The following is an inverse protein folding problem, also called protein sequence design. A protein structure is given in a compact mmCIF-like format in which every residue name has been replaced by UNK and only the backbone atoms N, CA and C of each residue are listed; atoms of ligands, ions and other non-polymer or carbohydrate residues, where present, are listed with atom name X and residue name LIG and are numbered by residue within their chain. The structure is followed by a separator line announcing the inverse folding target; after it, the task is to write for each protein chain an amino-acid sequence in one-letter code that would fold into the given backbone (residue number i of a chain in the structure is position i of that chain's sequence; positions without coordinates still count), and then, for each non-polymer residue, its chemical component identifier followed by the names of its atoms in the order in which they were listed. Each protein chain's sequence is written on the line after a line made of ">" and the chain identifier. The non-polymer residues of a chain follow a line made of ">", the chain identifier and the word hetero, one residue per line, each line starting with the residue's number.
data_IF_738278438353
#
_entry.id   IF_738278438353
#
_cell.length_a   1.000
_cell.length_b   1.000
_cell.length_c   1.000
_cell.angle_alpha   90.00
_cell.angle_beta   90.00
_cell.angle_gamma   90.00
#
_symmetry.space_group_name_H-M   'P 1'
#
loop_
_entity.id
_entity.type
_entity.pdbx_description
1 polymer ?
#
# COMPACT_ATOMS: atom_id res chain seq x y z
N UNK A 1 -9.08 -2.53 11.06
CA UNK A 1 -8.54 -2.14 12.43
C UNK A 1 -8.60 -0.76 12.92
N UNK A 2 -9.50 -0.61 13.53
CA UNK A 2 -10.21 0.66 14.00
C UNK A 2 -9.08 1.57 14.62
N UNK A 3 -9.51 2.85 14.63
CA UNK A 3 -7.78 3.39 14.30
C UNK A 3 -7.47 4.03 15.88
N UNK A 4 -6.18 3.87 15.84
CA UNK A 4 -5.42 3.69 16.76
C UNK A 4 -5.18 5.10 17.77
N UNK A 5 -5.08 5.39 18.78
CA UNK A 5 -4.98 6.96 19.40
C UNK A 5 -3.83 7.54 18.80
N UNK A 6 -2.61 7.01 18.68
CA UNK A 6 -1.54 7.85 18.14
C UNK A 6 -2.05 8.03 16.38
N UNK A 7 -2.74 7.49 15.83
CA UNK A 7 -3.22 7.50 14.23
C UNK A 7 -4.12 8.53 14.38
N UNK A 8 -4.87 9.15 15.65
CA UNK A 8 -5.98 10.20 15.81
C UNK A 8 -5.08 11.14 15.75
N UNK A 9 -4.44 11.51 16.68
CA UNK A 9 -3.07 12.17 17.05
C UNK A 9 -2.36 12.34 15.50
N UNK A 10 -1.84 11.67 14.57
CA UNK A 10 -0.98 11.64 13.97
C UNK A 10 -2.17 12.75 12.62
N UNK A 11 -2.65 11.74 12.38
CA UNK A 11 -4.04 12.09 11.42
C UNK A 11 -4.18 14.13 11.57
N UNK A 12 -4.84 14.10 12.77
CA UNK A 12 -4.39 15.95 13.42
C UNK A 12 -3.65 16.34 13.29
N UNK A 13 -2.29 16.38 13.31
CA UNK A 13 -0.77 17.06 13.02
C UNK A 13 -0.74 16.98 11.75
N UNK A 14 -1.05 15.77 10.83
CA UNK A 14 -0.79 15.96 9.21
C UNK A 14 -1.81 17.12 9.14
N UNK A 15 -3.13 17.26 9.18
CA UNK A 15 -3.99 18.11 8.50
C UNK A 15 -3.27 19.85 8.79
N UNK A 16 -2.84 19.74 10.17
CA UNK A 16 -2.51 21.22 10.55
C UNK A 16 -1.18 21.51 9.37
N UNK A 17 -0.35 20.45 9.61
CA UNK A 17 0.73 20.87 8.58
C UNK A 17 0.43 21.39 7.07
N UNK A 18 -0.33 20.42 6.86
CA UNK A 18 -0.97 20.49 5.45
C UNK A 18 -1.80 21.90 5.01
N UNK A 19 -2.34 22.68 6.16
CA UNK A 19 -2.86 24.09 5.81
C UNK A 19 -1.99 24.89 6.62
N UNK A 20 -0.53 25.23 7.24
CA UNK A 20 0.19 25.46 7.72
C UNK A 20 0.58 26.95 7.18
N UNK A 21 1.00 26.80 5.67
CA UNK A 21 1.04 27.96 5.17
C UNK A 21 0.11 28.99 4.35
N UNK A 22 -1.53 28.39 4.66
CA UNK A 22 -2.24 29.56 4.49
C UNK A 22 -2.37 30.97 5.48
N UNK A 23 -2.57 31.92 4.80
CA UNK A 23 -2.73 33.60 5.31
C UNK A 23 -4.26 33.83 5.96
N UNK A 24 -4.95 32.83 5.86
CA UNK A 24 -6.45 32.67 6.77
C UNK A 24 -6.71 32.16 7.76
N UNK A 25 -6.54 32.93 8.82
CA UNK A 25 -6.04 32.14 9.91
C UNK A 25 -7.84 31.62 10.25
N UNK A 26 -8.20 32.50 10.19
CA UNK A 26 -9.94 31.87 10.36
C UNK A 26 -10.24 30.52 9.81
N UNK A 27 -10.53 30.86 8.37
CA UNK A 27 -10.17 29.33 7.64
C UNK A 27 -9.67 28.26 7.67
N UNK A 28 -8.22 28.11 8.53
CA UNK A 28 -7.43 27.26 8.72
C UNK A 28 -8.41 26.74 10.44
N UNK A 29 -8.55 27.34 11.15
CA UNK A 29 -9.42 27.34 12.50
C UNK A 29 -10.84 26.50 12.32
N UNK A 30 -11.66 27.20 11.64
CA UNK A 30 -13.16 26.25 11.32
C UNK A 30 -12.66 25.06 10.43
N UNK A 31 -11.27 25.04 9.57
CA UNK A 31 -11.70 23.38 8.95
C UNK A 31 -10.68 22.72 9.72
N UNK A 32 -9.80 22.74 10.90
CA UNK A 32 -9.24 22.17 11.92
C UNK A 32 -10.83 21.83 12.45
N UNK A 33 -11.68 22.64 13.02
CA UNK A 33 -12.85 22.09 13.96
C UNK A 33 -13.74 21.22 13.12
N UNK A 34 -13.42 21.14 11.56
CA UNK A 34 -14.11 20.17 11.34
C UNK A 34 -13.68 19.00 11.09
N UNK A 35 -12.08 19.09 10.88
CA UNK A 35 -11.72 17.73 11.22
C UNK A 35 -11.77 16.99 12.45
N UNK A 36 -11.67 17.83 13.71
CA UNK A 36 -11.80 17.67 15.07
C UNK A 36 -13.41 17.05 14.71
N UNK A 37 -14.28 17.35 14.83
CA UNK A 37 -15.64 16.73 14.50
C UNK A 37 -15.91 15.51 14.08
N UNK A 38 -14.92 15.31 12.72
CA UNK A 38 -15.09 13.50 12.39
C UNK A 38 -13.79 12.79 12.85
N UNK A 39 -12.70 13.37 13.70
CA UNK A 39 -11.96 12.67 14.57
C UNK A 39 -12.85 11.87 15.63
N UNK A 40 -13.55 12.93 16.53
CA UNK A 40 -14.46 12.77 17.88
C UNK A 40 -15.94 11.62 16.91
N UNK A 41 -16.22 11.66 15.92
CA UNK A 41 -17.66 11.10 15.73
C UNK A 41 -17.08 9.72 14.98
N UNK A 42 -16.12 9.95 14.10
CA UNK A 42 -15.20 8.22 13.58
C UNK A 42 -14.40 7.85 14.17
N UNK A 43 -13.63 8.53 14.65
CA UNK A 43 -11.87 8.35 14.71
C UNK A 43 -12.19 6.66 15.80
N UNK A 44 -13.07 6.30 16.61
CA UNK A 44 -13.06 5.59 17.54
C UNK A 44 -14.23 3.99 16.53
N UNK A 45 -14.65 4.46 15.30
CA UNK A 45 -15.42 3.50 15.16
C UNK A 45 -14.64 3.07 13.53
N UNK A 46 -13.91 3.70 12.86
CA UNK A 46 -13.56 3.51 11.69
C UNK A 46 -11.87 3.35 11.72
N UNK A 47 -11.48 2.85 10.66
CA UNK A 47 -9.76 2.62 10.36
C UNK A 47 -9.40 3.61 9.51
N UNK A 48 -8.16 3.75 10.42
CA UNK A 48 -7.52 5.19 9.67
C UNK A 48 -7.96 5.62 8.34
N UNK A 49 -7.99 4.73 7.40
CA UNK A 49 -7.78 5.01 5.69
C UNK A 49 -9.57 5.75 5.78
N UNK A 50 -10.58 5.53 6.53
CA UNK A 50 -11.71 5.62 6.04
C UNK A 50 -11.61 7.04 6.99
N UNK A 51 -11.32 7.35 7.95
CA UNK A 51 -11.24 8.47 8.43
C UNK A 51 -10.64 9.79 7.50
N UNK A 52 -9.47 9.08 6.88
CA UNK A 52 -8.23 9.92 6.28
C UNK A 52 -9.48 10.62 5.14
N UNK A 53 -10.14 9.85 4.60
CA UNK A 53 -11.49 10.11 3.29
C UNK A 53 -11.94 10.80 3.95
N UNK A 54 -12.98 10.69 5.11
CA UNK A 54 -14.15 12.04 5.01
C UNK A 54 -12.90 13.11 5.85
N UNK A 55 -12.26 13.02 5.84
CA UNK A 55 -11.17 14.07 6.31
C UNK A 55 -10.62 14.86 4.62
N UNK A 56 -10.34 14.44 3.58
CA UNK A 56 -10.21 14.75 1.77
C UNK A 56 -11.37 15.04 1.71
N UNK A 57 -12.53 14.23 1.90
CA UNK A 57 -14.03 15.13 1.45
C UNK A 57 -14.28 16.68 1.25
N UNK A 58 -13.97 17.00 3.53
CA UNK A 58 -13.74 17.86 3.82
C UNK A 58 -12.40 19.10 3.38
N UNK A 59 -11.19 18.75 3.22
CA UNK A 59 -10.41 19.58 2.60
C UNK A 59 -10.95 19.92 1.40
N UNK A 60 -11.28 19.34 0.41
CA UNK A 60 -11.59 19.81 -0.61
C UNK A 60 -12.92 21.13 -0.72
N UNK A 61 -13.56 21.27 0.63
CA UNK A 61 -14.49 22.51 0.50
C UNK A 61 -14.05 23.37 0.76
N UNK A 62 -12.23 23.53 1.43
CA UNK A 62 -11.77 24.52 2.14
C UNK A 62 -11.17 25.06 1.10
N UNK A 63 -9.92 24.50 0.69
CA UNK A 63 -9.10 24.37 -0.17
C UNK A 63 -8.66 23.73 -1.48
N UNK A 64 -7.98 23.85 -2.19
CA UNK A 64 -8.11 23.53 -3.77
C UNK A 64 -6.79 22.16 -3.48
N UNK A 65 -6.83 21.12 -4.21
CA UNK A 65 -6.09 20.25 -4.32
C UNK A 65 -4.94 20.41 -5.00
N UNK A 66 -3.78 21.08 -4.62
CA UNK A 66 -2.56 21.70 -4.96
C UNK A 66 -2.13 20.69 -5.71
N UNK A 67 -2.13 18.96 -5.49
CA UNK A 67 -0.99 18.19 -6.14
C UNK A 67 -2.06 17.31 -7.44
N UNK A 68 -1.00 17.41 -8.62
CA UNK A 68 -1.33 16.35 -9.88
C UNK A 68 -1.49 15.18 -9.53
N UNK A 69 -2.03 15.00 -8.90
CA UNK A 69 -1.36 13.22 -8.85
C UNK A 69 -1.48 12.08 -9.62
N UNK A 70 -1.69 12.47 -11.16
CA UNK A 70 -1.73 11.72 -12.57
C UNK A 70 -0.56 11.96 -12.74
N UNK A 71 0.24 13.07 -13.03
CA UNK A 71 1.60 13.43 -13.02
C UNK A 71 2.64 12.97 -12.44
N UNK A 72 2.39 12.87 -11.17
CA UNK A 72 3.38 12.47 -9.93
C UNK A 72 3.42 10.96 -10.14
N UNK A 73 2.04 10.49 -10.07
CA UNK A 73 2.08 8.67 -10.22
C UNK A 73 2.88 8.47 -11.86
N UNK A 74 2.66 9.08 -12.98
CA UNK A 74 3.36 8.72 -14.11
C UNK A 74 4.68 9.09 -13.92
N UNK A 75 4.92 10.13 -13.39
CA UNK A 75 6.57 10.25 -12.83
C UNK A 75 7.58 9.15 -12.17
N UNK A 76 6.98 8.47 -11.18
CA UNK A 76 7.30 7.09 -10.14
C UNK A 76 7.06 5.71 -10.88
N UNK A 77 6.31 5.89 -11.65
CA UNK A 77 5.87 4.60 -12.70
C UNK A 77 7.01 4.36 -13.38
N UNK A 78 7.05 5.61 -13.98
CA UNK A 78 9.01 5.99 -15.38
C UNK A 78 9.96 5.63 -14.54
N UNK A 79 10.28 6.61 -13.38
CA UNK A 79 11.39 5.95 -12.69
C UNK A 79 11.16 4.71 -12.00
N UNK A 80 10.73 3.63 -11.86
CA UNK A 80 10.80 2.54 -11.38
C UNK A 80 10.82 1.49 -12.58
N UNK A 81 10.29 1.70 -13.72
CA UNK A 81 10.42 0.89 -15.10
C UNK A 81 12.13 1.57 -15.50
N UNK A 82 12.44 2.39 -15.29
CA UNK A 82 13.96 2.74 -15.88
C UNK A 82 14.50 1.45 -15.33
N UNK A 83 14.10 1.54 -13.63
CA UNK A 83 15.18 0.25 -12.94
C UNK A 83 14.98 -1.12 -13.18
N UNK A 84 13.92 -1.45 -13.66
CA UNK A 84 13.16 -2.42 -13.86
C UNK A 84 13.91 -3.60 -14.81
N UNK A 85 14.95 -3.37 -15.20
CA UNK A 85 15.66 -4.08 -16.15
C UNK A 85 16.51 -5.02 -15.32
N UNK A 86 17.81 -3.74 -14.37
CA UNK A 86 18.71 -4.53 -13.33
C UNK A 86 18.52 -4.56 -11.90
N UNK A 87 16.71 -4.64 -11.48
CA UNK A 87 15.99 -5.19 -10.94
C UNK A 87 15.42 -6.70 -11.33
N UNK A 88 15.60 -6.48 -12.06
CA UNK A 88 15.28 -8.30 -12.80
C UNK A 88 16.19 -9.22 -12.95
N UNK A 89 17.76 -8.23 -13.29
CA UNK A 89 18.67 -9.27 -12.92
C UNK A 89 18.99 -10.05 -11.74
N UNK A 90 19.25 -8.91 -10.56
CA UNK A 90 19.48 -9.05 -9.29
C UNK A 90 18.57 -10.57 -9.25
N UNK A 91 17.22 -9.94 -9.13
CA UNK A 91 16.25 -11.18 -8.69
C UNK A 91 16.52 -12.54 -8.87
N UNK A 92 16.62 -12.88 -10.44
CA UNK A 92 17.21 -14.04 -11.55
C UNK A 92 18.76 -14.38 -11.06
N UNK A 93 19.42 -13.43 -10.68
CA UNK A 93 21.04 -14.07 -9.88
C UNK A 93 20.60 -14.49 -8.66
N UNK A 94 19.57 -14.59 -7.38
CA UNK A 94 19.77 -14.91 -6.24
C UNK A 94 18.91 -16.15 -6.55
N UNK A 95 17.56 -16.08 -7.45
CA UNK A 95 16.65 -16.67 -7.91
C UNK A 95 15.46 -17.47 -6.64
N UNK A 96 14.89 -16.49 -5.78
CA UNK A 96 14.52 -16.59 -4.94
C UNK A 96 13.39 -15.75 -4.68
N UNK A 97 12.47 -16.03 -3.82
CA UNK A 97 11.21 -15.17 -3.77
C UNK A 97 11.46 -14.27 -2.65
N UNK A 98 12.36 -14.79 -1.59
CA UNK A 98 12.68 -13.20 -0.80
C UNK A 98 13.54 -12.58 -1.00
N UNK A 99 14.22 -12.34 -2.51
CA UNK A 99 14.76 -11.09 -2.98
C UNK A 99 13.31 -10.44 -3.26
N UNK A 100 12.39 -11.06 -4.14
CA UNK A 100 11.48 -10.30 -4.50
C UNK A 100 10.45 -9.55 -3.62
N UNK A 101 10.15 -9.74 -2.30
CA UNK A 101 10.20 -9.61 -0.95
C UNK A 101 10.15 -8.59 -0.69
N UNK A 102 11.38 -8.80 -0.15
CA UNK A 102 12.71 -7.58 0.28
C UNK A 102 12.42 -6.59 -1.04
N UNK A 103 12.61 -6.57 -2.41
CA UNK A 103 12.36 -5.40 -3.33
C UNK A 103 10.45 -4.53 -2.86
N UNK A 104 9.74 -5.18 -3.17
CA UNK A 104 8.34 -5.01 -3.00
C UNK A 104 8.24 -3.98 -1.78
N UNK A 105 8.87 -4.99 -0.90
CA UNK A 105 8.56 -3.86 0.60
C UNK A 105 9.69 -2.83 0.65
N UNK A 106 10.33 -2.80 0.12
CA UNK A 106 11.77 -1.85 -0.34
C UNK A 106 10.75 -0.40 -1.44
N UNK A 107 10.10 -0.87 -1.95
CA UNK A 107 10.01 0.18 -3.26
C UNK A 107 8.10 0.97 -2.47
N UNK A 108 7.53 0.11 -1.49
CA UNK A 108 6.34 0.29 -0.44
C UNK A 108 7.14 1.95 0.31
N UNK A 109 8.51 2.55 0.17
CA UNK A 109 8.99 3.46 0.76
C UNK A 109 8.17 4.59 -0.20
N UNK A 110 7.89 4.39 -1.25
CA UNK A 110 7.16 5.61 -2.47
C UNK A 110 5.42 5.82 -2.23
N UNK A 111 5.61 6.55 -0.95
CA UNK A 111 4.14 6.94 -0.32
C UNK A 111 4.11 8.53 0.19
N UNK A 112 3.49 8.92 -0.76
CA UNK A 112 3.22 10.58 -0.15
C UNK A 112 2.14 10.71 0.91
N UNK A 113 1.71 9.70 1.25
CA UNK A 113 1.08 10.19 2.46
C UNK A 113 1.57 10.70 3.61
N UNK A 114 2.64 9.81 4.02
CA UNK A 114 4.03 10.64 5.22
C UNK A 114 4.86 11.72 4.82
N UNK A 115 4.95 11.93 3.58
CA UNK A 115 6.10 13.18 3.21
C UNK A 115 5.44 13.74 2.09
N UNK A 116 5.42 15.21 2.07
CA UNK A 116 5.15 15.79 1.13
C UNK A 116 5.85 15.51 -0.25
N UNK A 117 6.92 15.07 -0.14
CA UNK A 117 8.16 14.48 -1.36
C UNK A 117 8.60 13.01 -1.13
N UNK A 118 8.58 12.64 -1.94
CA UNK A 118 9.73 11.38 -1.55
C UNK A 118 11.25 11.65 -1.86
N UNK A 119 11.95 11.13 -0.77
CA UNK A 119 13.44 11.12 -1.00
C UNK A 119 13.97 10.37 -1.67
N UNK A 120 14.17 11.05 -3.13
CA UNK A 120 14.99 10.11 -4.46
C UNK A 120 16.09 9.35 -3.96
N UNK A 121 16.80 9.59 -2.75
CA UNK A 121 18.07 8.90 -2.58
C UNK A 121 17.86 8.08 -1.61
N UNK A 122 16.74 8.55 -0.58
CA UNK A 122 16.29 7.17 0.12
C UNK A 122 15.76 6.10 -0.39
N UNK A 123 15.30 6.14 -1.01
CA UNK A 123 14.70 5.19 -2.16
C UNK A 123 15.74 4.58 -2.92
N UNK A 124 16.94 5.03 -3.54
CA UNK A 124 18.01 4.15 -4.04
C UNK A 124 18.59 3.63 -3.15
N UNK A 125 18.88 4.46 -1.95
CA UNK A 125 19.60 3.84 -0.84
C UNK A 125 19.01 2.54 -0.60
N UNK A 126 17.42 2.38 -0.56
CA UNK A 126 16.92 1.18 -0.33
C UNK A 126 16.73 -0.15 -0.80
N UNK A 127 16.94 0.24 -2.33
CA UNK A 127 17.15 -0.45 -3.35
C UNK A 127 18.03 -1.21 -3.34
N UNK A 128 19.38 -0.20 -3.67
CA UNK A 128 20.58 -0.61 -3.52
C UNK A 128 21.31 -1.45 -2.33
N UNK A 129 20.45 -1.36 -1.06
CA UNK A 129 20.89 -1.77 0.13
C UNK A 129 19.83 -3.21 0.60
N UNK A 130 18.96 -3.88 -0.06
CA UNK A 130 17.79 -4.82 -0.82
C UNK A 130 18.29 -5.94 -0.05
N UNK A 131 19.55 -6.32 -0.19
CA UNK A 131 19.96 -7.67 0.55
C UNK A 131 20.34 -7.45 1.74
N UNK A 132 20.36 -6.31 2.85
CA UNK A 132 20.28 -6.16 3.88
C UNK A 132 18.91 -6.02 4.98
N UNK A 133 18.58 -5.94 3.84
CA UNK A 133 16.40 -5.65 4.91
C UNK A 133 16.58 -6.93 5.21
N UNK A 134 15.68 -7.19 6.47
CA UNK A 134 15.70 -8.50 7.12
C UNK A 134 14.00 -8.93 6.81
N UNK A 135 13.70 -9.94 6.99
CA UNK A 135 12.22 -10.95 6.52
C UNK A 135 12.38 -11.89 7.23
N UNK A 136 11.17 -12.49 7.60
CA UNK A 136 10.81 -13.85 8.54
C UNK A 136 11.25 -14.79 7.48
N UNK A 137 12.38 -15.64 7.55
CA UNK A 137 11.97 -16.73 6.55
C UNK A 137 11.23 -17.98 6.62
N UNK A 138 10.82 -18.07 8.02
CA UNK A 138 10.00 -19.17 8.65
C UNK A 138 8.73 -18.41 7.47
N UNK A 139 8.20 -17.43 7.59
CA UNK A 139 7.00 -16.61 6.58
C UNK A 139 7.52 -16.87 5.27
N UNK A 140 8.46 -16.40 4.67
CA UNK A 140 8.62 -17.16 3.58
C UNK A 140 8.27 -18.30 2.96
N UNK A 141 8.88 -19.27 3.94
CA UNK A 141 8.99 -21.03 3.72
C UNK A 141 7.45 -21.47 4.02
N UNK A 142 6.64 -20.43 4.88
CA UNK A 142 4.94 -20.96 4.78
C UNK A 142 4.05 -19.95 3.30
N UNK A 143 4.47 -18.93 2.54
CA UNK A 143 4.39 -18.74 1.74
C UNK A 143 4.69 -19.39 0.63
N UNK A 144 5.82 -19.84 0.39
CA UNK A 144 6.16 -21.15 -0.57
C UNK A 144 5.04 -22.32 -0.37
N UNK A 145 5.17 -22.64 0.41
CA UNK A 145 4.14 -23.58 0.75
C UNK A 145 2.78 -23.53 0.52
N UNK A 146 2.27 -22.62 0.92
CA UNK A 146 1.09 -22.14 0.62
C UNK A 146 0.91 -22.16 -0.85
N UNK A 147 1.23 -21.40 -1.59
CA UNK A 147 1.32 -21.25 -2.56
C UNK A 147 1.51 -22.38 -3.64
N UNK A 148 1.97 -23.20 -3.25
CA UNK A 148 2.45 -24.60 -3.83
C UNK A 148 1.45 -25.21 -4.23
N UNK A 149 0.29 -25.16 -3.22
CA UNK A 149 -0.33 -26.02 -3.37
C UNK A 149 -1.92 -24.73 -3.39
N UNK A 150 -2.03 -23.87 -3.45
CA UNK A 150 -3.06 -22.80 -4.04
C UNK A 150 -3.06 -22.68 -5.47
N UNK A 151 -4.50 -22.44 -5.74
CA UNK A 151 -4.78 -22.33 -7.27
C UNK A 151 -5.33 -21.14 -7.59
N UNK A 152 -5.26 -19.92 -6.61
CA UNK A 152 -6.20 -18.80 -6.65
C UNK A 152 -5.20 -17.86 -5.71
N UNK A 153 -4.51 -16.69 -6.62
CA UNK A 153 -3.66 -15.72 -5.69
C UNK A 153 -4.31 -14.72 -6.04
N UNK A 154 -5.14 -13.50 -5.07
CA UNK A 154 -5.09 -12.24 -4.90
C UNK A 154 -4.09 -11.36 -4.78
N UNK A 155 -3.29 -10.45 -5.20
CA UNK A 155 -2.42 -9.84 -5.52
C UNK A 155 -3.05 -8.40 -4.98
N UNK A 156 -2.98 -7.92 -3.93
CA UNK A 156 -3.74 -6.40 -3.55
C UNK A 156 -2.70 -5.14 -3.43
N UNK A 157 -2.40 -4.50 -4.52
CA UNK A 157 -1.28 -3.88 -4.66
C UNK A 157 -1.68 -2.48 -3.51
N UNK A 158 -0.61 -1.40 -3.92
CA UNK A 158 -0.50 -0.38 -2.90
C UNK A 158 -0.27 0.99 -3.51
N UNK A 159 1.04 1.26 -4.00
CA UNK A 159 1.22 2.45 -4.63
C UNK A 159 1.87 2.43 -6.34
N UNK A 160 1.62 3.91 -6.58
CA UNK A 160 2.03 3.48 -8.06
C UNK A 160 3.68 3.32 -7.73
N UNK A 161 4.41 3.47 -8.90
CA UNK A 161 6.12 2.89 -8.93
C UNK A 161 6.15 1.65 -7.88
N UNK A 162 5.90 1.59 -7.04
CA UNK A 162 5.81 0.08 -6.43
C UNK A 162 5.37 -0.90 -7.01
N UNK A 163 4.23 -0.58 -8.19
CA UNK A 163 3.53 -1.45 -9.00
C UNK A 163 4.63 -2.19 -9.37
N UNK A 164 5.52 -1.71 -10.40
CA UNK A 164 6.32 -2.01 -10.58
C UNK A 164 7.06 -3.28 -10.14
N UNK A 165 7.16 -3.24 -9.18
CA UNK A 165 8.20 -4.34 -8.38
C UNK A 165 7.20 -5.46 -8.24
N UNK A 166 5.73 -5.04 -7.66
CA UNK A 166 4.71 -5.99 -7.64
C UNK A 166 4.63 -6.56 -8.67
N UNK A 167 4.86 -5.92 -10.22
CA UNK A 167 4.48 -6.97 -11.26
C UNK A 167 5.32 -7.87 -11.40
N UNK A 168 7.14 -7.46 -11.51
CA UNK A 168 8.41 -8.45 -11.67
C UNK A 168 7.71 -9.58 -10.29
N UNK A 169 7.38 -8.98 -8.93
CA UNK A 169 7.06 -10.32 -8.27
C UNK A 169 6.14 -11.56 -8.52
N UNK A 170 4.85 -10.86 -9.43
CA UNK A 170 3.49 -11.51 -9.92
C UNK A 170 4.48 -12.74 -10.95
N UNK A 171 5.20 -12.11 -11.88
CA UNK A 171 5.42 -12.80 -12.96
C UNK A 171 6.86 -14.56 -12.08
N UNK A 172 7.23 -13.83 -11.06
CA UNK A 172 8.64 -14.78 -10.82
C UNK A 172 7.23 -15.71 -10.51
N UNK A 173 6.14 -15.25 -9.45
CA UNK A 173 4.93 -16.42 -8.91
C UNK A 173 4.87 -16.88 -10.51
N UNK A 174 4.33 -16.52 -11.19
CA UNK A 174 3.85 -17.35 -12.69
C UNK A 174 4.83 -17.84 -12.86
N UNK A 175 6.35 -18.18 -13.08
CA UNK A 175 6.93 -18.75 -13.24
C UNK A 175 7.14 -19.81 -12.44
N UNK A 176 7.30 -19.66 -11.15
CA UNK A 176 7.48 -20.80 -10.83
C UNK A 176 6.23 -21.52 -10.35
N UNK A 177 5.10 -21.11 -10.05
CA UNK A 177 3.88 -21.97 -10.05
C UNK A 177 3.07 -21.92 -11.18
N UNK A 178 3.33 -22.54 -11.72
CA UNK A 178 2.82 -22.98 -13.57
C UNK A 178 0.87 -22.65 -13.09
N UNK A 179 0.45 -23.66 -12.33
CA UNK A 179 -1.01 -23.61 -12.21
C UNK A 179 -1.55 -22.64 -11.41
N UNK A 180 -1.23 -21.47 -10.30
CA UNK A 180 -1.66 -20.66 -9.39
C UNK A 180 -2.69 -19.22 -10.82
N UNK A 181 -3.88 -19.62 -10.69
CA UNK A 181 -4.54 -18.32 -11.14
C UNK A 181 -4.23 -17.06 -10.48
N UNK A 182 -3.31 -15.54 -10.84
CA UNK A 182 -3.08 -14.65 -10.18
C UNK A 182 -3.89 -13.57 -10.69
N UNK A 183 -4.75 -12.93 -9.94
CA UNK A 183 -5.30 -11.82 -10.32
C UNK A 183 -4.71 -10.80 -9.18
N UNK A 184 -3.98 -9.44 -9.61
CA UNK A 184 -4.01 -7.95 -9.22
C UNK A 184 -5.31 -7.37 -9.02
N UNK A 185 -5.19 -6.79 -7.90
CA UNK A 185 -6.15 -5.87 -7.33
C UNK A 185 -5.76 -4.33 -7.20
N UNK A 186 -6.29 -3.31 -7.84
CA UNK A 186 -5.61 -1.62 -7.53
C UNK A 186 -7.15 -1.45 -7.03
N UNK A 187 -6.56 0.27 -6.59
CA UNK A 187 -8.20 1.37 -5.91
C UNK A 187 -8.55 1.25 -7.69
N UNK A 188 -10.11 1.34 -7.17
CA UNK A 188 -11.61 1.93 -7.80
C UNK A 188 -11.29 3.13 -7.80
N UNK A 189 -10.41 3.90 -7.79
CA UNK A 189 -10.19 5.44 -8.35
C UNK A 189 -9.15 6.29 -7.35
N UNK A 190 -8.91 7.53 -7.70
CA UNK A 190 -7.36 8.14 -7.19
C UNK A 190 -7.49 8.43 -5.59
N UNK A 191 -6.89 7.80 -5.07
CA UNK A 191 -6.58 7.90 -3.58
C UNK A 191 -5.06 8.25 -3.10
N UNK A 192 -4.87 9.35 -3.61
CA UNK A 192 -3.38 9.84 -3.06
C UNK A 192 -2.79 9.27 -4.50
N UNK A 193 -1.06 8.83 -3.99
CA UNK A 193 -0.62 7.69 -4.96
C UNK A 193 -0.70 6.26 -4.65
N UNK A 194 -1.75 6.09 -4.38
CA UNK A 194 -2.28 4.74 -4.73
C UNK A 194 -2.29 4.34 -6.12
N UNK A 195 -2.40 3.04 -6.75
CA UNK A 195 -1.71 2.24 -7.72
C UNK A 195 -3.70 2.52 -8.30
N UNK A 196 -3.89 2.52 -9.62
CA UNK A 196 -5.09 2.67 -10.10
C UNK A 196 -5.30 1.70 -11.47
N UNK A 197 -6.23 1.74 -12.50
CA UNK A 197 -6.13 0.52 -13.55
C UNK A 197 -5.05 1.41 -14.44
N UNK A 198 -5.28 2.88 -14.82
CA UNK A 198 -4.28 3.50 -15.42
C UNK A 198 -2.64 2.93 -15.11
N UNK A 199 -2.67 3.19 -14.09
CA UNK A 199 -1.44 2.52 -13.35
C UNK A 199 -0.90 1.31 -13.72
N UNK A 200 -1.55 0.24 -13.64
CA UNK A 200 -1.81 -1.17 -14.22
C UNK A 200 -1.31 -1.39 -15.57
N UNK A 201 -2.22 -0.78 -16.40
CA UNK A 201 -2.09 -0.26 -18.46
C UNK A 201 -0.79 0.10 -18.63
N UNK A 202 -0.29 1.22 -17.49
CA UNK A 202 0.35 1.66 -18.16
C UNK A 202 2.37 1.46 -17.83
N UNK A 203 2.34 0.68 -16.81
CA UNK A 203 3.36 -0.46 -16.91
C UNK A 203 3.22 -1.61 -17.26
N UNK A 204 2.41 -1.79 -17.88
CA UNK A 204 1.79 -3.28 -18.46
C UNK A 204 1.83 -4.42 -17.92
N UNK A 205 1.10 -4.07 -16.29
CA UNK A 205 0.47 -5.34 -15.09
C UNK A 205 -0.86 -6.42 -16.10
N UNK A 206 -1.28 -5.13 -16.97
CA UNK A 206 -2.41 -6.03 -17.78
C UNK A 206 -2.43 -7.05 -18.67
N UNK A 207 -0.79 -7.06 -18.75
CA UNK A 207 -0.66 -7.81 -19.80
C UNK A 207 -0.15 -9.36 -19.43
N UNK A 208 0.32 -9.20 -18.17
CA UNK A 208 1.04 -10.01 -17.44
C UNK A 208 0.02 -11.10 -16.62
N UNK A 209 -0.97 -10.02 -15.76
CA UNK A 209 -2.34 -11.05 -15.04
C UNK A 209 -4.51 -10.28 -15.14
N UNK A 210 -5.06 -10.74 -15.05
CA UNK A 210 -5.84 -10.38 -14.65
C UNK A 210 -6.12 -9.12 -13.85
N UNK A 211 -6.07 -7.33 -13.53
CA UNK A 211 -6.38 -6.28 -12.96
C UNK A 211 -7.79 -5.63 -12.65
N UNK A 212 -8.06 -5.76 -11.65
CA UNK A 212 -9.61 -4.99 -11.43
C UNK A 212 -9.25 -4.18 -10.27
N UNK A 213 -10.40 -3.41 -10.41
CA UNK A 213 -10.31 -2.30 -9.57
C UNK A 213 -10.94 -2.68 -7.92
N UNK A 214 -10.82 -2.29 -6.68
CA UNK A 214 -11.73 -2.35 -5.54
C UNK A 214 -13.31 -1.76 -5.64
N UNK A 215 -13.11 -0.80 -6.24
CA UNK A 215 -14.86 -0.09 -6.26
C UNK A 215 -14.56 0.94 -5.40
N UNK A 216 -13.16 1.51 -4.89
CA UNK A 216 -13.32 2.58 -4.33
C UNK A 216 -11.81 3.56 -3.98
N UNK A 217 -12.24 5.13 -3.79
CA UNK A 217 -11.20 5.80 -3.78
C UNK A 217 -11.05 6.07 -2.07
N UNK A 218 -10.18 4.93 -1.88
CA UNK A 218 -9.99 5.28 -0.15
C UNK A 218 -8.21 4.18 -0.66
N UNK A 219 -7.52 4.96 0.42
CA UNK A 219 -6.11 4.62 0.49
C UNK A 219 -6.52 2.94 1.49
N UNK A 220 -6.51 2.21 0.96
CA UNK A 220 -6.78 0.73 2.07
C UNK A 220 -7.55 -0.21 1.00
N UNK A 221 -8.05 -1.27 1.67
CA UNK A 221 -9.17 -2.44 1.31
C UNK A 221 -10.35 -2.49 2.02
N UNK A 222 -11.32 -0.98 2.24
CA UNK A 222 -12.44 -1.50 2.94
C UNK A 222 -13.74 -2.28 2.20
N UNK A 223 -13.75 -3.40 3.20
CA UNK A 223 -14.95 -4.41 3.00
C UNK A 223 -16.43 -3.63 2.52
N UNK A 224 -16.70 -2.72 3.63
CA UNK A 224 -18.17 -2.28 3.24
C UNK A 224 -18.41 -1.18 1.74
N UNK A 225 -17.07 -1.01 1.10
CA UNK A 225 -16.57 0.04 0.22
C UNK A 225 -16.27 -0.85 -1.48
N UNK A 226 -16.53 -2.01 -0.93
CA UNK A 226 -15.96 -3.10 -2.24
C UNK A 226 -16.55 -3.29 -3.05
N UNK A 227 -16.39 -2.95 -4.35
CA UNK A 227 -17.10 -3.45 -5.65
C UNK A 227 -18.06 -5.05 -5.26
N UNK A 228 -18.76 -5.80 -6.07
CA UNK A 228 -19.17 -6.93 -5.97
C UNK A 228 -18.08 -8.08 -6.53
N UNK A 229 -17.46 -7.14 -7.58
CA UNK A 229 -16.55 -8.15 -8.04
C UNK A 229 -14.89 -8.32 -7.08
N UNK A 230 -14.44 -7.48 -6.58
CA UNK A 230 -13.54 -7.13 -5.72
C UNK A 230 -13.81 -8.46 -4.11
N UNK A 231 -15.50 -8.45 -3.81
CA UNK A 231 -16.30 -9.25 -2.71
C UNK A 231 -15.51 -10.34 -3.01
N UNK A 232 -15.96 -10.70 -4.64
CA UNK A 232 -16.43 -11.97 -4.94
C UNK A 232 -14.84 -12.78 -5.55
N UNK A 233 -13.66 -12.05 -5.55
CA UNK A 233 -12.25 -11.79 -5.62
C UNK A 233 -11.30 -12.34 -4.77
N UNK A 234 -11.70 -11.82 -3.59
CA UNK A 234 -11.48 -11.62 -1.95
C UNK A 234 -11.89 -13.39 -1.57
N UNK A 235 -13.32 -13.37 -1.32
CA UNK A 235 -13.97 -14.61 -0.71
C UNK A 235 -13.13 -15.37 -1.66
N UNK A 236 -12.66 -15.83 -2.71
CA UNK A 236 -12.75 -17.37 -3.79
C UNK A 236 -11.00 -16.98 -3.80
N UNK A 237 -10.39 -16.48 -3.50
CA UNK A 237 -8.95 -16.27 -2.93
C UNK A 237 -8.17 -17.46 -2.51
N UNK A 238 -7.81 -18.52 -2.22
CA UNK A 238 -6.67 -19.28 -1.57
C UNK A 238 -5.44 -18.70 -0.60
N UNK A 239 -5.10 -17.71 -1.38
CA UNK A 239 -4.11 -16.76 -0.85
C UNK A 239 -4.34 -15.52 -1.08
N UNK A 240 -3.98 -14.59 -0.05
CA UNK A 240 -4.42 -13.13 -0.39
C UNK A 240 -3.16 -12.42 0.08
N UNK A 241 -2.64 -11.47 -0.95
CA UNK A 241 -0.87 -10.74 -0.34
C UNK A 241 -1.87 -9.43 -0.84
N UNK A 242 -1.42 -8.56 0.42
CA UNK A 242 -2.00 -7.09 0.60
C UNK A 242 -0.72 -6.21 1.00
N UNK A 243 -0.46 -5.50 0.20
CA UNK A 243 0.90 -4.36 0.32
C UNK A 243 0.46 -3.32 0.67
N UNK A 244 1.29 -2.88 1.76
CA UNK A 244 1.50 -1.50 2.50
C UNK A 244 0.32 -1.24 3.72
N UNK A 245 0.54 -0.41 4.34
CA UNK A 245 -0.13 0.34 5.78
C UNK A 245 -1.56 0.42 5.31
N UNK A 246 -2.04 0.63 4.55
CA UNK A 246 -3.50 1.36 4.38
C UNK A 246 -4.36 -0.13 4.34
N UNK A 247 -3.39 -1.38 3.47
CA UNK A 247 -4.31 -2.55 3.20
C UNK A 247 -4.36 -3.12 4.83
N UNK A 248 -3.12 -2.92 5.36
CA UNK A 248 -3.10 -3.34 6.99
C UNK A 248 -4.27 -2.99 7.85
N UNK A 249 -4.23 -1.37 7.76
CA UNK A 249 -5.11 -0.83 8.55
C UNK A 249 -6.77 -0.88 7.96
N UNK A 250 -7.41 -1.18 6.85
CA UNK A 250 -8.01 -1.42 6.76
C UNK A 250 -8.67 -3.27 6.34
N UNK A 251 -7.93 -4.22 6.64
CA UNK A 251 -8.47 -5.72 6.27
C UNK A 251 -7.94 -5.86 7.44
N UNK A 252 -7.13 -5.69 8.46
CA UNK A 252 -7.04 -6.54 9.91
C UNK A 252 -7.62 -6.46 10.84
N UNK A 253 -8.33 -7.97 11.01
CA UNK A 253 -9.38 -8.58 11.84
C UNK A 253 -10.75 -8.36 10.63
N UNK A 254 -10.70 -8.33 9.27
CA UNK A 254 -12.19 -8.58 8.48
C UNK A 254 -12.01 -9.83 8.39
N UNK A 255 -11.82 -10.76 8.83
CA UNK A 255 -11.53 -12.13 8.07
C UNK A 255 -11.05 -12.66 6.82
N UNK A 256 -10.29 -11.80 6.34
CA UNK A 256 -9.54 -11.69 4.78
C UNK A 256 -8.02 -12.52 5.00
N UNK A 257 -7.82 -12.74 6.13
CA UNK A 257 -6.20 -13.54 6.48
C UNK A 257 -4.97 -13.02 5.59
N UNK A 258 -4.46 -12.54 5.03
CA UNK A 258 -3.71 -11.96 4.04
C UNK A 258 -2.35 -12.30 4.54
N UNK A 259 -1.37 -12.52 3.84
CA UNK A 259 -0.41 -11.93 4.15
C UNK A 259 0.19 -10.43 3.71
N UNK A 260 0.70 -9.56 4.85
CA UNK A 260 0.51 -8.39 4.48
C UNK A 260 2.36 -7.96 4.52
N UNK A 261 2.83 -7.41 3.06
CA UNK A 261 4.06 -6.81 2.76
C UNK A 261 4.53 -5.72 2.82
N UNK A 262 4.49 -4.85 3.52
CA UNK A 262 4.77 -3.46 4.31
C UNK A 262 6.18 -2.71 4.47
N UNK A 263 6.23 -1.92 4.42
CA UNK A 263 7.35 -1.08 5.16
C UNK A 263 6.75 -0.71 6.17
N UNK A 264 7.87 -0.75 7.16
CA UNK A 264 7.93 0.32 8.61
C UNK A 264 8.40 1.95 8.73
N UNK A 265 6.81 2.36 8.59
CA UNK A 265 6.59 4.11 8.41
C UNK A 265 6.60 4.74 9.36
N UNK A 266 6.27 4.13 10.72
CA UNK A 266 5.66 4.67 11.75
C UNK A 266 5.86 4.18 12.77
N UNK A 267 6.18 4.98 14.05
CA UNK A 267 6.48 4.39 15.36
C UNK A 267 5.87 3.39 15.87
N UNK A 268 3.83 3.53 16.08
CA UNK A 268 3.33 2.63 16.43
C UNK A 268 3.43 1.18 15.65
N UNK A 269 4.08 1.10 14.20
CA UNK A 269 4.27 -0.44 13.90
C UNK A 269 5.55 -0.70 13.96
N UNK A 270 6.44 0.15 14.28
CA UNK A 270 7.90 0.23 14.86
C UNK A 270 7.60 -0.67 16.36
N UNK A 271 6.74 -0.26 17.23
CA UNK A 271 6.17 -1.11 18.62
C UNK A 271 5.51 -2.65 18.59
N UNK A 272 4.63 -2.21 17.73
CA UNK A 272 3.72 -3.17 17.68
C UNK A 272 4.63 -4.62 16.81
N UNK A 273 5.31 -4.58 15.63
CA UNK A 273 6.09 -5.08 15.22
C UNK A 273 7.64 -5.62 16.03
N UNK A 274 8.25 -4.80 16.43
CA UNK A 274 9.23 -4.97 16.80
C UNK A 274 10.31 -4.75 16.07
N UNK A 275 10.19 -3.77 15.11
CA UNK A 275 10.90 -3.78 14.17
C UNK A 275 11.39 -2.47 13.54
N UNK A 276 12.86 -2.08 12.91
CA UNK A 276 13.37 -0.44 12.90
C UNK A 276 12.14 -0.11 11.96
N UNK A 277 12.56 1.46 12.03
CA UNK A 277 11.98 2.36 10.89
C UNK A 277 12.65 1.77 9.50
N UNK A 278 11.72 1.76 8.61
CA UNK A 278 11.96 1.33 7.16
C UNK A 278 12.36 -0.41 7.13
N UNK A 279 12.91 -1.29 8.17
CA UNK A 279 12.42 -2.39 7.73
C UNK A 279 11.06 -3.18 7.22
N UNK A 280 11.55 -4.01 6.36
CA UNK A 280 9.80 -4.92 5.87
C UNK A 280 9.08 -5.14 6.95
N UNK A 281 7.82 -5.44 6.78
CA UNK A 281 6.91 -6.52 7.76
C UNK A 281 6.42 -7.10 6.78
N UNK A 282 6.74 -8.31 7.24
CA UNK A 282 5.84 -9.37 6.20
C UNK A 282 5.36 -10.67 7.42
N UNK A 283 4.39 -10.70 7.25
CA UNK A 283 3.63 -11.72 8.03
C UNK A 283 1.91 -12.01 7.43
N UNK A 284 1.83 -13.08 7.97
CA UNK A 284 0.23 -13.79 7.97
C UNK A 284 -0.59 -13.34 8.74
N UNK A 285 -1.57 -12.59 8.23
CA UNK A 285 -2.64 -12.17 9.89
C UNK A 285 -2.94 -12.78 10.52
N UNK A 286 -3.29 -14.48 10.89
CA UNK A 286 -3.31 -15.38 11.96
C UNK A 286 -1.93 -15.96 12.76
N UNK A 287 -1.07 -15.42 12.17
CA UNK A 287 0.46 -15.35 13.22
C UNK A 287 0.72 -14.31 13.54
N UNK A 288 0.07 -12.93 13.79
CA UNK A 288 -0.01 -11.76 14.09
C UNK A 288 -0.20 -11.81 16.16
#
# INVERSE_FOLDING_TARGET
>A
MIANSRCIACILSKQERKIRKNSDEQKKKEYIHKVLKILYEYGTKECAPMVEKRIKDIYKEYYEEDVDYAALKHRYNQYMLEKEEEIRAHIQKNNDIETCIKYVCAGNYIDFGLANKIDDQLLQGLLDKVNELKISKKEVAYLEDELAQAKTLLYITDNCGEIVLDKIFIEELQNKYKNLQITAMVRGGIASNDATMEDAEEIGLTNVVPVIGNGAAIMGTVKEQLSEEAKEKIQNAEVIIAKGMGNFESMYQEEMNPYYLLLCKCELYKETFGVEMFQPIFCKEERL
#
